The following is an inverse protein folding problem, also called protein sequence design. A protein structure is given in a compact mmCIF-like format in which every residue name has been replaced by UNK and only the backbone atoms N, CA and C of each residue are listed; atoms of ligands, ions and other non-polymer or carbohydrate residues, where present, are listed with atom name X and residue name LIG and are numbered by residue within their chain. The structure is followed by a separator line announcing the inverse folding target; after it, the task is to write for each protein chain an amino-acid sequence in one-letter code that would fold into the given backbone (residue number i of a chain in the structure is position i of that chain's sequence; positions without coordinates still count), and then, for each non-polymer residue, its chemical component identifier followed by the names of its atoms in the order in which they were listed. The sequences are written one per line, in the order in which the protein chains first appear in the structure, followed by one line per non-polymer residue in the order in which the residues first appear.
data_IF_264813610393
#
_entry.id   IF_264813610393
#
_cell.length_a   1.000
_cell.length_b   1.000
_cell.length_c   1.000
_cell.angle_alpha   90.00
_cell.angle_beta   90.00
_cell.angle_gamma   90.00
#
_symmetry.space_group_name_H-M   'P 1'
#
loop_
_entity.id
_entity.type
_entity.pdbx_description
1 polymer ?
#
# COMPACT_ATOMS: atom_id res chain seq x y z
N UNK A 1 -4.37 -2.59 -31.38
CA UNK A 1 -3.28 -1.70 -30.46
C UNK A 1 -1.97 -1.74 -31.44
N UNK A 2 -1.28 -0.66 -31.88
CA UNK A 2 -0.45 -0.77 -32.68
C UNK A 2 1.45 -0.88 -31.88
N UNK A 3 1.41 -1.10 -30.67
CA UNK A 3 2.44 -0.85 -29.25
C UNK A 3 3.46 -2.11 -29.65
N UNK A 4 2.90 -2.95 -30.53
CA UNK A 4 4.28 -4.04 -31.29
C UNK A 4 4.42 -4.87 -30.14
N UNK A 5 5.62 -4.77 -29.51
CA UNK A 5 5.56 -5.45 -27.67
C UNK A 5 4.86 -4.76 -26.83
N UNK A 6 3.38 -5.38 -25.81
CA UNK A 6 3.49 -4.42 -24.44
C UNK A 6 3.78 -5.14 -23.73
N UNK A 7 4.63 -4.19 -23.53
CA UNK A 7 5.80 -3.98 -21.74
C UNK A 7 4.84 -3.91 -20.61
N UNK A 8 3.45 -3.29 -20.84
CA UNK A 8 2.62 -2.62 -19.39
C UNK A 8 2.19 -4.08 -19.03
N UNK A 9 2.34 -4.86 -19.87
CA UNK A 9 2.16 -6.30 -18.73
C UNK A 9 3.44 -7.07 -18.16
N UNK A 10 4.24 -7.19 -18.41
CA UNK A 10 5.45 -8.06 -18.26
C UNK A 10 5.67 -8.26 -17.04
N UNK A 11 5.08 -7.22 -15.91
CA UNK A 11 5.39 -7.30 -14.52
C UNK A 11 6.90 -7.76 -13.59
N UNK A 12 7.73 -7.43 -14.62
CA UNK A 12 9.29 -7.81 -14.22
C UNK A 12 9.56 -6.34 -13.35
N UNK A 13 11.25 -7.03 -12.24
CA UNK A 13 11.57 -6.32 -11.51
C UNK A 13 13.47 -5.66 -12.28
N UNK A 14 13.02 -4.76 -13.19
CA UNK A 14 14.42 -4.23 -13.77
C UNK A 14 15.24 -3.65 -13.26
N UNK A 15 16.71 -3.89 -12.67
CA UNK A 15 17.00 -3.17 -11.71
C UNK A 15 16.85 -2.86 -10.54
N UNK A 16 15.72 -4.15 -9.95
CA UNK A 16 15.27 -3.68 -8.36
C UNK A 16 14.00 -2.36 -8.72
N UNK A 17 13.57 -1.80 -9.61
CA UNK A 17 12.16 -1.42 -10.34
C UNK A 17 11.52 -1.99 -11.14
N UNK A 18 9.83 -1.93 -10.63
CA UNK A 18 8.86 -2.42 -11.15
C UNK A 18 8.64 -1.96 -12.75
N UNK A 19 8.70 -2.73 -13.42
CA UNK A 19 8.20 -2.53 -15.20
C UNK A 19 7.19 -3.23 -15.24
N UNK A 20 5.94 -2.75 -15.71
CA UNK A 20 4.45 -3.02 -16.34
C UNK A 20 3.85 -3.91 -14.83
N UNK A 21 2.60 -4.44 -15.33
CA UNK A 21 1.66 -5.29 -13.91
C UNK A 21 2.17 -6.37 -13.77
N UNK A 22 2.66 -6.98 -12.81
CA UNK A 22 2.68 -8.07 -12.58
C UNK A 22 1.91 -9.20 -11.84
N UNK A 23 0.68 -8.95 -11.92
CA UNK A 23 -0.82 -9.78 -12.74
C UNK A 23 -0.62 -9.82 -14.10
N UNK A 24 -0.05 -9.33 -14.90
CA UNK A 24 -0.14 -9.96 -16.30
C UNK A 24 -1.29 -9.54 -16.73
N UNK A 25 -1.96 -8.28 -16.46
CA UNK A 25 -3.15 -8.13 -17.01
C UNK A 25 -2.87 -7.91 -18.39
N UNK A 26 -4.24 -8.15 -19.10
CA UNK A 26 -4.31 -8.48 -20.67
C UNK A 26 -4.72 -7.32 -21.56
N UNK A 27 -3.83 -5.77 -20.81
CA UNK A 27 -3.97 -4.88 -21.27
C UNK A 27 -4.56 -4.48 -22.71
N UNK A 28 -3.88 -4.83 -23.60
CA UNK A 28 -4.10 -4.69 -24.74
C UNK A 28 -5.25 -4.92 -25.22
N UNK A 29 -5.92 -6.29 -24.63
CA UNK A 29 -6.70 -6.66 -25.22
C UNK A 29 -8.20 -6.22 -24.67
N UNK A 30 -8.09 -5.86 -23.14
CA UNK A 30 -9.07 -5.06 -22.95
C UNK A 30 -9.98 -3.69 -23.44
N UNK A 31 -8.63 -2.85 -23.61
CA UNK A 31 -8.58 -1.33 -24.13
C UNK A 31 -8.83 -1.98 -25.82
N UNK A 32 -8.68 -3.22 -26.27
CA UNK A 32 -9.44 -2.88 -27.79
C UNK A 32 -10.79 -3.12 -27.61
N UNK A 33 -11.42 -4.19 -26.81
CA UNK A 33 -12.92 -4.38 -26.22
C UNK A 33 -13.50 -3.24 -26.11
N UNK A 34 -13.25 -2.42 -25.10
CA UNK A 34 -13.78 -1.08 -24.80
C UNK A 34 -13.64 -0.29 -25.79
N UNK A 35 -12.66 -0.10 -27.12
CA UNK A 35 -12.51 0.58 -28.15
C UNK A 35 -13.58 0.37 -28.84
N UNK A 36 -14.44 -1.35 -29.30
CA UNK A 36 -15.19 -1.72 -30.13
C UNK A 36 -16.58 -1.65 -29.44
N UNK A 37 -16.54 -1.55 -27.52
CA UNK A 37 -17.57 -1.07 -27.23
C UNK A 37 -18.35 -2.63 -26.63
N UNK A 38 -17.46 -3.39 -26.50
CA UNK A 38 -17.46 -4.63 -26.11
C UNK A 38 -17.19 -4.70 -24.49
N UNK A 39 -17.62 -4.20 -23.66
CA UNK A 39 -17.16 -3.77 -22.11
C UNK A 39 -17.65 -5.16 -21.24
N UNK A 40 -18.28 -5.71 -21.65
CA UNK A 40 -18.61 -7.16 -21.02
C UNK A 40 -17.58 -8.41 -21.19
N UNK A 41 -17.12 -8.23 -22.46
CA UNK A 41 -15.90 -8.78 -22.81
C UNK A 41 -14.67 -8.53 -21.85
N UNK A 42 -14.43 -7.06 -22.04
CA UNK A 42 -13.70 -6.48 -21.20
C UNK A 42 -13.47 -6.73 -20.07
N UNK A 43 -14.74 -6.81 -19.21
CA UNK A 43 -14.80 -6.96 -17.96
C UNK A 43 -14.22 -8.55 -17.60
N UNK A 44 -14.85 -9.67 -18.65
CA UNK A 44 -14.14 -10.91 -18.76
C UNK A 44 -13.01 -11.12 -18.53
N UNK A 45 -12.31 -10.07 -19.75
CA UNK A 45 -10.88 -10.50 -19.54
C UNK A 45 -10.04 -9.80 -18.50
N UNK A 46 -10.74 -8.96 -18.21
CA UNK A 46 -10.02 -8.67 -17.31
C UNK A 46 -9.62 -8.79 -15.89
N UNK A 47 -10.81 -9.59 -15.12
CA UNK A 47 -10.83 -10.54 -14.31
C UNK A 47 -9.86 -12.13 -14.44
N UNK A 48 -9.74 -12.53 -15.62
CA UNK A 48 -8.78 -13.52 -16.00
C UNK A 48 -6.92 -13.42 -15.16
N UNK A 49 -7.04 -12.15 -14.92
CA UNK A 49 -5.33 -12.22 -14.54
C UNK A 49 -5.49 -10.76 -13.22
N UNK A 50 -6.68 -10.14 -12.83
CA UNK A 50 -6.89 -9.24 -11.28
C UNK A 50 -8.27 -9.79 -11.29
N UNK A 51 -8.36 -10.31 -9.56
CA UNK A 51 -9.64 -10.66 -8.88
C UNK A 51 -10.19 -8.98 -8.27
N UNK A 52 -9.44 -8.07 -8.30
CA UNK A 52 -9.63 -6.43 -7.73
C UNK A 52 -9.58 -5.44 -8.74
N UNK A 53 -9.92 -5.46 -9.83
CA UNK A 53 -9.50 -4.27 -10.39
C UNK A 53 -10.27 -3.04 -10.08
N UNK A 54 -11.44 -2.74 -9.08
CA UNK A 54 -11.93 -1.51 -8.62
C UNK A 54 -10.81 -0.98 -7.11
N UNK A 55 -10.00 -1.74 -6.77
CA UNK A 55 -8.74 -1.58 -5.95
C UNK A 55 -7.53 -1.04 -6.75
N UNK A 56 -7.14 -2.10 -7.34
CA UNK A 56 -5.88 -1.58 -8.10
C UNK A 56 -6.52 -0.22 -9.48
N UNK A 57 -7.48 -0.37 -10.08
CA UNK A 57 -8.07 0.89 -10.80
C UNK A 57 -8.06 2.18 -10.10
N UNK A 58 -7.97 2.42 -8.73
CA UNK A 58 -7.85 3.71 -7.77
C UNK A 58 -6.86 3.71 -6.78
N UNK A 59 -6.33 2.98 -6.45
CA UNK A 59 -4.67 3.01 -5.80
C UNK A 59 -3.66 2.05 -5.88
N UNK A 60 -3.39 1.74 -7.15
CA UNK A 60 -2.36 1.34 -7.41
C UNK A 60 -1.47 2.27 -8.45
N UNK A 61 -0.46 2.93 -8.02
CA UNK A 61 0.52 3.45 -9.06
C UNK A 61 0.76 3.31 -10.26
N UNK A 62 0.58 2.14 -10.72
CA UNK A 62 0.32 1.49 -12.56
C UNK A 62 1.30 1.81 -13.08
N UNK A 63 2.36 0.82 -12.50
CA UNK A 63 3.91 0.76 -13.49
C UNK A 63 3.67 0.37 -14.51
N UNK A 64 2.47 -0.24 -14.84
CA UNK A 64 2.07 -0.61 -16.21
C UNK A 64 2.19 0.72 -17.32
N UNK A 65 1.52 1.90 -16.98
CA UNK A 65 1.57 3.05 -17.00
C UNK A 65 2.83 3.68 -17.84
N UNK A 66 3.74 3.45 -16.75
CA UNK A 66 4.89 3.65 -16.63
C UNK A 66 6.36 2.71 -17.64
N UNK A 67 5.81 1.78 -18.26
CA UNK A 67 6.08 0.79 -19.16
C UNK A 67 5.34 0.91 -20.41
N UNK A 68 3.89 1.63 -20.58
CA UNK A 68 3.83 1.78 -21.50
C UNK A 68 4.92 2.39 -23.15
N UNK A 69 4.70 1.58 -23.91
CA UNK A 69 5.48 1.51 -25.26
C UNK A 69 5.19 3.15 -25.44
N UNK A 70 3.84 3.50 -25.84
CA UNK A 70 3.17 5.29 -26.19
C UNK A 70 4.01 6.01 -25.09
N UNK A 71 4.28 5.78 -24.08
CA UNK A 71 5.14 6.97 -23.20
C UNK A 71 6.29 6.89 -23.56
N UNK A 72 7.06 6.24 -24.32
CA UNK A 72 8.14 6.51 -24.97
C UNK A 72 8.28 8.37 -25.35
N UNK A 73 7.23 8.67 -26.05
CA UNK A 73 7.28 9.66 -27.57
C UNK A 73 6.43 10.90 -26.36
N UNK A 74 5.12 9.84 -26.40
CA UNK A 74 3.31 10.53 -25.61
C UNK A 74 3.46 10.43 -24.59
N UNK A 75 2.26 10.82 -23.96
CA UNK A 75 1.56 10.09 -22.53
C UNK A 75 1.65 9.16 -23.06
N UNK A 76 1.27 8.09 -21.85
CA UNK A 76 1.68 6.77 -21.90
C UNK A 76 -0.64 6.28 -21.98
N UNK A 77 -0.92 5.48 -22.49
CA UNK A 77 -2.31 5.20 -21.94
C UNK A 77 -2.66 5.00 -20.77
N UNK A 78 -4.02 5.50 -20.49
CA UNK A 78 -4.39 5.77 -18.89
C UNK A 78 -5.10 4.47 -18.59
N UNK A 79 -4.29 3.42 -18.19
CA UNK A 79 -4.40 2.27 -18.24
C UNK A 79 -5.16 1.86 -16.94
N UNK A 80 -4.91 2.47 -15.69
CA UNK A 80 -5.39 2.37 -14.39
C UNK A 80 -7.46 2.80 -14.65
N UNK A 81 -6.96 4.11 -14.72
CA UNK A 81 -8.55 4.51 -15.10
C UNK A 81 -9.35 3.57 -16.28
N UNK A 82 -8.85 3.08 -17.42
CA UNK A 82 -9.72 2.30 -18.24
C UNK A 82 -10.09 0.89 -17.36
N UNK A 83 -9.35 0.56 -16.64
CA UNK A 83 -9.26 -0.40 -15.47
C UNK A 83 -10.51 -0.18 -14.65
N UNK A 84 -10.41 0.75 -14.38
CA UNK A 84 -11.90 1.52 -13.16
C UNK A 84 -13.01 1.44 -13.64
N UNK A 85 -12.65 2.00 -15.21
CA UNK A 85 -14.72 2.06 -15.85
C UNK A 85 -14.76 0.74 -15.90
N UNK A 86 -13.90 -0.25 -16.54
CA UNK A 86 -14.50 -1.45 -16.63
C UNK A 86 -15.43 -1.92 -15.49
N UNK A 87 -14.81 -2.06 -14.55
CA UNK A 87 -14.91 -2.86 -13.36
C UNK A 87 -16.21 -2.00 -12.48
N UNK A 88 -16.21 -0.35 -12.75
CA UNK A 88 -17.51 -0.09 -12.15
C UNK A 88 -18.69 -0.13 -12.97
N UNK A 89 -18.40 0.18 -14.61
CA UNK A 89 -19.59 -0.45 -15.17
C UNK A 89 -19.97 -1.64 -14.89
N UNK A 90 -18.77 -2.71 -14.98
CA UNK A 90 -19.47 -4.39 -14.77
C UNK A 90 -20.51 -4.46 -13.34
N UNK A 91 -20.30 -3.97 -12.16
CA UNK A 91 -21.01 -3.20 -11.03
C UNK A 91 -22.48 -2.53 -11.44
N UNK A 92 -22.06 -1.77 -12.44
CA UNK A 92 -23.65 -0.52 -12.27
C UNK A 92 -24.63 -1.78 -13.41
N UNK A 93 -23.97 -2.26 -14.22
CA UNK A 93 -24.86 -3.08 -15.13
C UNK A 93 -25.27 -4.45 -14.36
N UNK A 94 -25.16 -4.86 -13.32
CA UNK A 94 -25.08 -6.12 -12.26
C UNK A 94 -24.27 -7.45 -13.45
N UNK A 95 -23.54 -7.28 -13.45
CA UNK A 95 -22.73 -8.19 -14.60
C UNK A 95 -21.67 -8.74 -13.21
N UNK A 96 -21.31 -8.43 -12.43
CA UNK A 96 -20.64 -8.89 -11.12
C UNK A 96 -21.15 -9.40 -10.19
N UNK A 97 -21.43 -11.13 -10.48
CA UNK A 97 -22.20 -11.71 -9.52
C UNK A 97 -21.48 -12.50 -8.47
N UNK A 98 -22.56 -13.38 -7.61
CA UNK A 98 -21.27 -14.27 -6.74
C UNK A 98 -21.32 -15.76 -7.54
N UNK A 99 -20.41 -16.19 -7.67
CA UNK A 99 -19.72 -17.66 -8.24
C UNK A 99 -19.40 -18.56 -7.70
N UNK A 100 -20.26 -19.10 -6.86
CA UNK A 100 -19.67 -20.18 -5.53
C UNK A 100 -18.76 -21.44 -6.39
N UNK A 101 -18.19 -22.49 -6.06
CA UNK A 101 -17.85 -22.89 -6.40
C UNK A 101 -18.98 -24.27 -6.46
N UNK A 102 -18.52 -25.24 -7.96
CA UNK A 102 -19.58 -26.27 -8.19
C UNK A 102 -19.21 -27.25 -7.25
N UNK A 103 -18.57 -27.66 -6.45
CA UNK A 103 -18.11 -28.57 -5.41
C UNK A 103 -16.84 -28.09 -4.85
N UNK A 104 -17.11 -28.76 -3.49
CA UNK A 104 -16.01 -28.53 -2.51
C UNK A 104 -14.62 -30.04 -2.66
N UNK A 105 -13.92 -29.00 -2.26
CA UNK A 105 -12.50 -30.45 -2.07
C UNK A 105 -12.75 -31.41 -0.94
N UNK A 106 -13.16 -30.85 0.07
CA UNK A 106 -13.13 -31.55 1.27
C UNK A 106 -11.93 -31.12 2.07
N UNK A 107 -11.03 -30.04 1.56
CA UNK A 107 -9.66 -29.51 2.41
C UNK A 107 -10.36 -28.33 2.68
N UNK A 108 -9.26 -27.75 4.13
CA UNK A 108 -9.74 -26.55 4.66
C UNK A 108 -8.58 -25.67 4.30
N UNK A 109 -9.00 -24.50 4.64
CA UNK A 109 -7.79 -23.28 4.35
C UNK A 109 -8.13 -22.40 5.17
N UNK A 110 -6.97 -22.23 6.04
CA UNK A 110 -6.88 -20.42 6.73
C UNK A 110 -6.27 -19.69 6.66
N UNK A 111 -6.60 -18.10 6.46
CA UNK A 111 -5.71 -16.86 5.79
C UNK A 111 -5.88 -16.32 6.99
N UNK A 112 -4.74 -16.01 7.26
CA UNK A 112 -4.44 -14.46 8.14
C UNK A 112 -4.19 -13.50 8.00
N UNK A 113 -5.14 -12.40 8.05
CA UNK A 113 -5.17 -11.10 7.29
C UNK A 113 -5.93 -11.18 5.94
N UNK A 114 -6.57 -9.72 6.10
CA UNK A 114 -7.85 -9.31 5.07
C UNK A 114 -7.57 -8.36 4.41
N UNK A 115 -5.82 -8.26 4.37
CA UNK A 115 -5.94 -7.45 2.78
C UNK A 115 -5.51 -7.81 1.60
N UNK A 116 -5.20 -7.08 0.72
CA UNK A 116 -5.17 -7.31 -1.20
C UNK A 116 -4.57 -8.75 -0.93
N UNK A 117 -3.53 -9.10 -0.51
CA UNK A 117 -2.81 -10.30 -0.12
C UNK A 117 -4.13 -11.63 -0.04
N UNK A 118 -4.36 -11.43 1.22
CA UNK A 118 -5.36 -12.35 1.71
C UNK A 118 -6.63 -12.38 1.05
N UNK A 119 -7.23 -11.66 0.61
CA UNK A 119 -8.40 -11.24 -0.48
C UNK A 119 -7.97 -12.16 -1.33
N UNK A 120 -7.08 -12.23 -2.50
CA UNK A 120 -6.87 -12.84 -3.41
C UNK A 120 -6.37 -14.36 -3.14
N UNK A 121 -5.86 -14.61 -2.10
CA UNK A 121 -5.73 -15.64 -1.77
C UNK A 121 -7.30 -16.20 -1.57
N UNK A 122 -8.05 -16.01 -0.61
CA UNK A 122 -9.31 -16.29 -0.46
C UNK A 122 -9.97 -16.49 -1.48
N UNK A 123 -10.28 -16.04 -2.49
CA UNK A 123 -11.14 -15.97 -3.60
C UNK A 123 -10.30 -17.04 -4.99
N UNK A 124 -8.96 -16.98 -4.78
CA UNK A 124 -8.45 -18.19 -5.57
C UNK A 124 -9.17 -19.26 -5.17
N UNK A 125 -8.29 -19.37 -3.70
CA UNK A 125 -8.76 -21.67 -3.19
C UNK A 125 -10.22 -21.12 -3.03
N UNK A 126 -10.93 -20.24 -2.68
CA UNK A 126 -12.46 -20.10 -2.74
C UNK A 126 -13.07 -20.92 -4.13
N UNK A 127 -12.63 -20.33 -5.39
CA UNK A 127 -12.90 -20.60 -6.84
C UNK A 127 -12.41 -22.29 -7.13
N UNK A 128 -11.36 -22.87 -6.05
CA UNK A 128 -10.93 -24.25 -6.77
C UNK A 128 -11.41 -25.32 -5.87
N UNK A 129 -12.71 -24.72 -4.68
CA UNK A 129 -13.09 -25.64 -4.22
C UNK A 129 -13.04 -25.86 -2.43
N UNK A 130 -11.84 -25.34 -2.14
CA UNK A 130 -11.65 -25.22 -0.78
C UNK A 130 -12.47 -24.32 0.19
N UNK A 131 -12.24 -25.22 1.33
CA UNK A 131 -13.27 -24.17 2.61
C UNK A 131 -12.15 -23.45 3.15
N UNK A 132 -12.45 -22.35 2.93
CA UNK A 132 -11.50 -20.95 3.18
C UNK A 132 -12.20 -20.25 4.54
N UNK A 133 -11.52 -20.16 5.32
CA UNK A 133 -11.23 -19.12 6.40
C UNK A 133 -10.51 -17.95 6.79
N UNK A 134 -10.74 -16.71 6.76
CA UNK A 134 -10.14 -15.59 6.87
C UNK A 134 -10.38 -14.85 8.40
N UNK A 135 -9.14 -15.06 8.90
CA UNK A 135 -9.08 -14.17 10.12
C UNK A 135 -8.01 -12.57 10.27
N UNK A 136 -9.19 -11.97 10.58
CA UNK A 136 -8.68 -10.51 10.53
C UNK A 136 -8.82 -9.97 11.85
N UNK A 137 -7.60 -8.71 12.12
CA UNK A 137 -7.56 -8.52 14.32
C UNK A 137 -8.48 -7.14 14.25
N UNK A 138 -8.82 -6.68 12.47
CA UNK A 138 -9.77 -5.14 12.85
C UNK A 138 -11.25 -6.10 12.60
N UNK A 139 -11.92 -4.69 13.01
CA UNK A 139 -13.26 -5.22 13.44
C UNK A 139 -13.78 -5.15 11.90
N UNK A 140 -13.20 -4.61 10.63
CA UNK A 140 -13.62 -4.64 9.50
C UNK A 140 -12.62 -5.46 8.41
N UNK A 141 -12.91 -5.69 7.38
CA UNK A 141 -12.19 -6.84 6.37
C UNK A 141 -11.72 -5.64 5.33
N UNK A 142 -10.23 -5.57 5.26
CA UNK A 142 -9.90 -5.24 4.00
C UNK A 142 -8.48 -4.64 3.87
N UNK A 143 -7.61 -4.87 5.27
CA UNK A 143 -6.71 -4.19 5.83
C UNK A 143 -6.18 -2.76 5.44
N UNK A 144 -4.80 -2.90 4.82
CA UNK A 144 -4.96 -1.19 4.29
C UNK A 144 -5.84 -0.23 3.84
N UNK A 145 -6.86 -1.38 2.68
CA UNK A 145 -7.77 -1.18 1.76
C UNK A 145 -8.53 -0.27 2.59
N UNK A 146 -8.70 -1.03 3.87
CA UNK A 146 -9.94 -0.39 4.56
C UNK A 146 -9.47 0.78 5.65
N UNK A 147 -8.79 1.02 6.17
CA UNK A 147 -7.70 1.73 7.73
C UNK A 147 -6.57 2.32 7.21
N UNK A 148 -6.11 1.94 6.13
CA UNK A 148 -4.40 2.49 5.44
C UNK A 148 -4.83 3.49 5.06
N UNK A 149 -5.79 3.48 3.16
CA UNK A 149 -5.81 4.41 2.26
C UNK A 149 -7.68 5.30 2.93
N UNK A 150 -7.06 6.48 2.80
CA UNK A 150 -8.26 7.56 3.11
C UNK A 150 -9.59 7.54 2.11
N UNK A 151 -10.27 7.60 2.82
CA UNK A 151 -12.12 7.01 2.19
C UNK A 151 -12.34 8.45 0.81
N UNK A 152 -11.68 9.40 0.56
CA UNK A 152 -11.26 10.01 -0.28
C UNK A 152 -10.56 9.86 -1.65
N UNK A 153 -9.75 8.80 -1.46
CA UNK A 153 -9.13 8.16 -2.36
C UNK A 153 -9.67 6.39 -2.94
N UNK A 154 -10.49 5.71 -1.82
CA UNK A 154 -10.63 4.21 -1.77
C UNK A 154 -12.16 4.62 -0.59
N UNK A 155 -13.13 5.09 -1.50
CA UNK A 155 -14.43 4.43 -0.83
C UNK A 155 -14.84 3.08 -0.07
N UNK A 156 -14.88 3.27 1.36
CA UNK A 156 -15.47 2.25 1.89
C UNK A 156 -16.54 0.75 1.28
N UNK A 157 -17.28 1.64 0.81
CA UNK A 157 -18.68 0.53 0.21
C UNK A 157 -17.93 -0.16 -0.90
N UNK A 158 -16.91 0.49 -1.30
CA UNK A 158 -16.39 0.26 -2.92
C UNK A 158 -15.63 -1.83 -2.15
N UNK A 159 -15.01 -1.61 -0.92
CA UNK A 159 -14.49 -2.80 -0.30
C UNK A 159 -15.44 -3.98 0.10
N UNK A 160 -16.57 -3.37 0.98
CA UNK A 160 -17.39 -3.42 1.47
C UNK A 160 -18.48 -4.77 0.57
N UNK A 161 -18.51 -4.00 -0.36
CA UNK A 161 -19.36 -4.13 -1.45
C UNK A 161 -18.50 -5.62 -2.16
N UNK A 162 -17.21 -5.77 -2.51
CA UNK A 162 -16.55 -6.85 -2.68
C UNK A 162 -16.10 -7.91 -1.97
N UNK A 163 -16.21 -7.43 -0.29
CA UNK A 163 -16.08 -9.18 0.63
C UNK A 163 -17.44 -9.53 0.76
N UNK A 164 -18.49 -8.94 0.75
CA UNK A 164 -19.97 -9.21 0.81
C UNK A 164 -19.80 -10.45 -0.63
N UNK A 165 -19.40 -10.17 -1.61
CA UNK A 165 -19.18 -10.93 -3.15
C UNK A 165 -19.07 -11.74 -2.61
N UNK A 166 -17.76 -12.10 -1.95
CA UNK A 166 -16.68 -13.27 -1.33
C UNK A 166 -17.35 -14.38 -0.63
N UNK A 167 -18.41 -13.43 0.66
CA UNK A 167 -19.42 -14.27 1.70
C UNK A 167 -20.43 -15.00 0.72
N UNK A 168 -20.90 -14.58 -0.41
CA UNK A 168 -22.17 -15.12 -0.92
C UNK A 168 -21.12 -15.97 -1.64
N UNK A 169 -19.84 -16.01 -2.45
CA UNK A 169 -19.33 -17.39 -2.82
C UNK A 169 -18.52 -18.32 -1.96
N UNK A 170 -18.94 -17.94 -0.65
CA UNK A 170 -18.44 -18.63 0.67
C UNK A 170 -17.37 -19.02 1.42
N UNK A 171 -16.64 -17.83 1.58
CA UNK A 171 -15.49 -17.42 2.23
C UNK A 171 -16.05 -17.25 3.49
N UNK A 172 -15.56 -17.84 4.77
CA UNK A 172 -15.90 -17.15 5.55
C UNK A 172 -14.95 -15.62 6.57
N UNK A 173 -15.48 -15.00 6.76
CA UNK A 173 -14.78 -13.78 7.90
C UNK A 173 -14.88 -13.93 8.68
N UNK A 174 -14.08 -13.73 9.92
CA UNK A 174 -13.76 -13.65 11.18
C UNK A 174 -13.47 -12.37 11.83
N UNK A 175 -13.54 -11.70 12.27
CA UNK A 175 -13.19 -10.04 12.49
C UNK A 175 -12.70 -10.11 13.85
N UNK A 176 -12.47 -9.22 14.60
CA UNK A 176 -12.08 -9.37 15.93
C UNK A 176 -11.04 -10.11 16.83
N UNK A 177 -10.65 -10.75 15.58
CA UNK A 177 -9.46 -11.82 15.87
C UNK A 177 -7.77 -12.09 16.06
N UNK A 178 -7.20 -11.88 16.63
CA UNK A 178 -5.86 -11.48 16.75
C UNK A 178 -5.04 -13.08 16.56
N UNK A 179 -4.75 -13.28 15.42
CA UNK A 179 -3.85 -14.70 15.57
C UNK A 179 -2.44 -14.53 16.24
N UNK A 180 -2.02 -14.99 16.89
CA UNK A 180 -0.98 -14.89 18.04
C UNK A 180 -1.29 -14.96 19.51
N UNK A 181 -2.79 -14.07 19.54
CA UNK A 181 -3.29 -13.45 21.16
C UNK A 181 -4.08 -14.19 21.44
N UNK A 182 -5.29 -14.13 20.57
CA UNK A 182 -6.69 -14.70 20.65
C UNK A 182 -6.71 -15.72 20.41
N UNK A 183 -5.94 -15.91 19.29
CA UNK A 183 -5.72 -17.73 18.60
C UNK A 183 -4.25 -18.08 18.33
N UNK A 184 -3.69 -18.99 19.38
CA UNK A 184 -2.27 -19.62 19.16
C UNK A 184 -2.20 -19.72 17.49
N UNK A 185 -1.14 -19.30 16.59
CA UNK A 185 -0.94 -19.87 15.29
C UNK A 185 -0.87 -21.14 15.42
N UNK A 186 -0.02 -22.01 16.14
CA UNK A 186 -0.52 -23.49 16.40
C UNK A 186 -1.56 -23.98 16.12
N UNK A 187 -2.44 -23.09 17.35
CA UNK A 187 -3.94 -24.45 16.85
C UNK A 187 -4.55 -23.87 15.12
N UNK A 188 -4.03 -23.09 14.57
CA UNK A 188 -4.64 -23.36 12.93
C UNK A 188 -3.84 -24.23 12.58
N UNK A 189 -2.33 -24.68 12.61
CA UNK A 189 -1.97 -25.91 12.01
C UNK A 189 -2.47 -26.98 12.09
N UNK A 190 -3.08 -26.83 13.38
CA UNK A 190 -4.08 -28.72 13.90
C UNK A 190 -5.36 -28.29 13.53
N UNK A 191 -5.66 -27.69 13.36
CA UNK A 191 -7.42 -27.29 13.01
C UNK A 191 -7.48 -27.15 11.26
N UNK A 192 -6.66 -26.43 10.10
CA UNK A 192 -6.44 -26.48 8.96
C UNK A 192 -5.71 -27.55 8.51
N UNK A 193 -6.19 -27.89 7.06
CA UNK A 193 -5.22 -28.04 6.03
C UNK A 193 -4.22 -27.34 5.72
N UNK A 194 -4.45 -26.46 5.12
CA UNK A 194 -3.00 -25.30 5.15
C UNK A 194 -3.52 -24.00 6.10
N UNK A 195 -1.80 -23.41 6.09
CA UNK A 195 -2.06 -21.99 6.51
C UNK A 195 -1.80 -20.80 5.50
N UNK A 196 -2.20 -19.51 5.33
CA UNK A 196 -1.62 -18.90 4.25
C UNK A 196 -1.34 -17.38 4.91
N UNK A 197 -0.43 -16.95 5.31
CA UNK A 197 0.26 -16.06 6.16
C UNK A 197 0.18 -14.60 4.73
N UNK A 198 -0.68 -13.98 5.33
CA UNK A 198 -1.11 -12.38 4.37
C UNK A 198 -1.13 -11.15 5.32
N UNK A 199 -0.25 -11.18 6.50
CA UNK A 199 -0.75 -10.36 7.35
C UNK A 199 0.01 -9.10 7.35
N UNK A 200 0.99 -8.71 6.21
CA UNK A 200 1.31 -6.99 6.10
C UNK A 200 2.04 -6.77 6.32
N UNK A 201 2.86 -5.82 5.64
CA UNK A 201 4.39 -5.24 6.82
C UNK A 201 3.38 -3.97 7.66
N UNK A 202 3.14 -4.50 8.98
CA UNK A 202 2.79 -3.44 10.04
C UNK A 202 3.62 -2.32 10.84
N UNK A 203 4.99 -3.23 11.27
CA UNK A 203 5.72 -2.12 12.18
C UNK A 203 6.36 -1.37 10.91
N UNK A 204 6.35 0.00 11.73
CA UNK A 204 6.88 1.12 11.34
C UNK A 204 8.11 0.98 11.16
N UNK A 205 8.90 1.74 10.41
CA UNK A 205 10.15 2.33 10.48
C UNK A 205 10.56 3.78 11.83
N UNK A 206 11.37 4.05 12.82
CA UNK A 206 10.85 4.99 13.35
C UNK A 206 13.01 5.29 13.56
N UNK A 207 13.03 5.73 12.28
CA UNK A 207 14.60 6.74 12.33
C UNK A 207 14.95 7.67 13.23
N UNK A 208 13.95 8.00 13.66
CA UNK A 208 14.19 8.93 14.64
C UNK A 208 13.99 8.98 16.61
N UNK A 209 13.72 7.57 16.83
CA UNK A 209 13.96 6.92 18.05
C UNK A 209 15.14 7.63 19.02
N UNK A 210 16.27 7.77 18.46
CA UNK A 210 17.07 8.48 19.11
C UNK A 210 17.41 10.09 19.00
N UNK A 211 16.62 10.75 18.30
CA UNK A 211 16.47 12.15 18.17
C UNK A 211 15.96 13.24 19.59
N UNK A 212 16.50 14.29 19.77
CA UNK A 212 15.94 14.73 21.11
C UNK A 212 14.50 14.83 20.54
N UNK A 213 13.87 15.10 22.13
CA UNK A 213 12.15 15.29 21.80
C UNK A 213 11.67 14.53 21.05
N UNK A 214 11.95 12.88 20.70
CA UNK A 214 11.29 12.09 20.25
C UNK A 214 9.57 12.06 20.90
N UNK A 215 10.18 11.84 21.92
CA UNK A 215 8.63 11.20 22.96
C UNK A 215 7.47 12.32 23.67
N UNK A 216 7.64 13.39 22.43
CA UNK A 216 6.94 14.86 22.31
C UNK A 216 5.34 14.16 22.35
N UNK A 217 4.50 14.90 22.58
CA UNK A 217 2.91 14.77 22.24
C UNK A 217 2.86 15.45 21.24
N UNK A 218 2.10 14.90 20.21
CA UNK A 218 1.96 15.06 18.64
C UNK A 218 2.75 15.09 17.75
N UNK A 219 3.52 13.85 18.09
CA UNK A 219 4.23 12.78 17.11
C UNK A 219 3.67 11.64 17.13
N UNK A 220 3.22 11.05 15.66
CA UNK A 220 2.65 10.16 16.10
C UNK A 220 3.14 9.15 13.95
N UNK A 221 2.84 8.40 13.97
CA UNK A 221 3.34 7.14 13.34
C UNK A 221 2.14 7.55 12.07
N UNK A 222 1.92 7.77 11.10
CA UNK A 222 1.74 8.06 9.95
C UNK A 222 -0.08 6.64 9.79
N UNK A 223 0.51 5.75 10.15
CA UNK A 223 -0.83 4.67 10.50
C UNK A 223 -1.78 5.05 11.39
N UNK A 224 -1.14 5.90 12.54
CA UNK A 224 -1.86 5.75 13.45
C UNK A 224 -2.86 6.73 13.29
N UNK A 225 -2.54 8.10 12.56
CA UNK A 225 -3.38 9.27 11.68
C UNK A 225 -4.47 8.85 11.09
N UNK A 226 -3.77 7.76 10.18
CA UNK A 226 -4.91 7.21 8.78
C UNK A 226 -6.14 6.03 9.28
N UNK A 227 -5.43 5.56 10.36
CA UNK A 227 -6.27 4.21 10.81
C UNK A 227 -7.68 4.96 11.74
N UNK A 228 -6.75 6.29 12.40
CA UNK A 228 -7.97 6.30 13.51
C UNK A 228 -8.69 7.26 12.90
N UNK A 229 -8.21 8.28 11.89
CA UNK A 229 -8.97 9.15 11.10
C UNK A 229 -10.37 8.43 10.35
N UNK A 230 -9.94 7.17 9.87
CA UNK A 230 -10.96 6.56 8.57
C UNK A 230 -11.99 5.79 9.93
N UNK A 231 -10.98 5.03 10.80
CA UNK A 231 -12.47 4.36 11.87
C UNK A 231 -12.86 5.16 12.64
N UNK A 232 -12.83 6.67 12.99
CA UNK A 232 -13.80 7.56 13.81
C UNK A 232 -14.97 7.58 12.50
N UNK A 233 -14.18 7.92 11.22
CA UNK A 233 -15.36 8.47 10.27
C UNK A 233 -16.07 7.46 9.84
N UNK A 234 -16.03 6.38 9.58
CA UNK A 234 -16.75 4.73 9.53
C UNK A 234 -17.82 4.63 10.93
N UNK A 235 -17.42 4.91 11.90
CA UNK A 235 -18.17 4.86 13.12
C UNK A 235 -18.98 5.45 13.71
N UNK A 236 -18.51 6.80 13.37
CA UNK A 236 -19.51 8.06 14.22
C UNK A 236 -19.49 9.78 13.45
N UNK A 237 -18.72 9.23 12.32
CA UNK A 237 -18.64 10.72 11.36
C UNK A 237 -18.04 12.28 11.56
N UNK A 238 -16.81 10.82 12.72
CA UNK A 238 -16.20 11.97 13.71
C UNK A 238 -16.65 12.63 14.86
N UNK A 239 -18.09 12.30 15.21
CA UNK A 239 -18.53 12.37 16.22
C UNK A 239 -18.12 11.81 17.88
N UNK A 240 -17.12 10.71 17.45
CA UNK A 240 -16.68 9.76 18.95
C UNK A 240 -15.59 11.04 19.43
N UNK A 241 -15.07 11.62 18.64
CA UNK A 241 -13.62 12.42 18.80
C UNK A 241 -12.21 11.90 18.62
N UNK A 242 -12.18 9.97 18.88
CA UNK A 242 -11.17 9.08 19.13
C UNK A 242 -10.29 8.95 17.80
N UNK A 243 -9.73 10.52 16.94
CA UNK A 243 -8.96 10.74 16.21
C UNK A 243 -7.78 11.18 16.38
N UNK A 244 -6.92 11.02 15.47
CA UNK A 244 -5.24 12.83 15.83
C UNK A 244 -6.68 14.03 14.79
N UNK A 245 -7.03 15.01 15.17
CA UNK A 245 -7.45 16.13 14.78
C UNK A 245 -6.37 16.80 14.30
N UNK A 246 -6.12 17.27 12.62
CA UNK A 246 -5.41 18.23 12.76
C UNK A 246 -5.92 19.79 12.16
N UNK A 247 -7.35 19.85 13.06
CA UNK A 247 -7.68 21.34 12.72
C UNK A 247 -7.15 22.38 13.69
N UNK A 248 -7.16 23.54 12.85
CA UNK A 248 -6.43 24.63 13.72
C UNK A 248 -4.96 24.50 13.81
N UNK A 249 -4.51 22.79 13.33
CA UNK A 249 -2.80 22.37 14.11
C UNK A 249 -2.05 23.26 12.60
N UNK A 250 -0.57 23.29 12.80
CA UNK A 250 0.64 23.15 12.31
C UNK A 250 1.00 21.97 12.59
N UNK A 251 0.70 21.79 10.61
CA UNK A 251 1.30 19.91 10.19
C UNK A 251 2.29 19.51 9.47
N UNK A 252 3.34 18.74 10.44
CA UNK A 252 4.75 18.58 9.33
C UNK A 252 4.42 17.07 8.70
N UNK A 253 4.36 16.38 7.67
CA UNK A 253 4.72 15.40 7.67
C UNK A 253 6.26 14.99 7.09
N UNK A 254 6.36 13.69 7.57
CA UNK A 254 7.97 13.14 6.98
C UNK A 254 7.92 12.32 6.77
N UNK A 255 8.23 12.00 4.72
CA UNK A 255 8.48 11.08 3.97
C UNK A 255 7.45 11.32 3.00
N UNK A 256 7.97 11.54 1.41
CA UNK A 256 7.15 11.95 0.68
C UNK A 256 6.36 10.52 -0.31
N UNK A 257 6.25 9.55 0.11
CA UNK A 257 5.49 8.45 -0.55
C UNK A 257 4.38 8.36 -0.69
N UNK A 258 3.28 7.55 -0.88
CA UNK A 258 1.81 7.68 -0.81
C UNK A 258 0.95 7.88 0.66
N UNK A 259 1.64 6.98 1.35
CA UNK A 259 1.38 7.23 2.91
C UNK A 259 1.66 8.64 2.79
N UNK A 260 2.75 9.74 2.84
CA UNK A 260 2.97 10.77 3.32
C UNK A 260 1.78 11.79 2.56
N UNK A 261 1.93 11.33 1.13
CA UNK A 261 0.25 12.04 0.38
C UNK A 261 -0.76 12.38 0.87
N UNK A 262 -0.89 11.10 1.68
CA UNK A 262 -2.52 10.66 2.30
C UNK A 262 -2.61 11.08 3.55
N UNK A 263 -1.58 11.34 4.22
CA UNK A 263 -1.38 12.71 5.66
C UNK A 263 -1.79 13.65 5.40
N UNK A 264 -1.02 14.40 3.92
CA UNK A 264 -1.59 15.72 3.46
C UNK A 264 -2.96 15.88 3.38
N UNK A 265 -3.50 15.01 2.11
CA UNK A 265 -4.54 15.09 1.88
C UNK A 265 -5.76 15.31 3.11
N UNK A 266 -5.39 14.06 4.21
CA UNK A 266 -6.39 14.37 5.81
C UNK A 266 -6.19 15.07 6.19
N UNK A 267 -5.11 15.78 6.49
CA UNK A 267 -4.59 17.03 7.45
C UNK A 267 -5.52 18.52 6.85
N UNK A 268 -5.59 18.77 5.41
CA UNK A 268 -6.20 19.30 4.54
C UNK A 268 -7.81 19.25 4.80
N UNK A 269 -8.14 18.37 4.60
CA UNK A 269 -9.50 17.79 5.45
C UNK A 269 -10.48 18.42 6.56
N UNK A 270 -9.38 17.50 7.51
CA UNK A 270 -9.45 18.43 8.90
C UNK A 270 -9.84 20.01 9.01
N UNK A 271 -8.51 20.64 8.58
CA UNK A 271 -8.57 21.91 7.89
C UNK A 271 -7.47 22.59 9.16
N UNK A 272 -6.53 21.61 8.40
CA UNK A 272 -5.09 22.46 9.37
C UNK A 272 -4.47 23.94 8.95
N UNK A 273 -3.98 24.40 10.26
CA UNK A 273 -3.14 25.53 9.95
C UNK A 273 -2.36 26.19 8.59
N UNK A 274 -1.19 25.16 9.06
CA UNK A 274 -0.55 25.27 7.72
C UNK A 274 0.29 23.52 7.63
N UNK A 275 0.85 23.22 6.47
CA UNK A 275 1.28 22.19 6.04
C UNK A 275 2.33 21.91 5.50
N UNK A 276 3.42 21.16 5.60
CA UNK A 276 4.82 21.35 4.98
C UNK A 276 5.36 19.26 5.24
N UNK A 277 5.50 18.98 4.14
CA UNK A 277 6.09 18.12 3.97
C UNK A 277 7.56 17.70 3.35
N UNK A 278 8.35 17.28 4.71
CA UNK A 278 9.97 16.73 4.35
C UNK A 278 10.68 15.39 3.75
N UNK A 279 11.05 15.61 2.86
CA UNK A 279 12.06 14.73 1.92
C UNK A 279 13.75 14.75 1.85
N UNK A 280 14.05 13.49 3.04
CA UNK A 280 15.36 13.36 3.08
C UNK A 280 16.52 13.53 2.07
N UNK A 281 15.26 12.89 0.76
CA UNK A 281 16.36 12.58 -0.59
C UNK A 281 16.23 13.80 -1.71
N UNK A 282 16.89 14.22 -2.04
CA UNK A 282 16.63 15.75 -3.27
C UNK A 282 15.70 15.62 -4.32
N UNK A 283 15.13 16.43 -4.69
CA UNK A 283 13.79 16.82 -5.78
C UNK A 283 14.48 15.82 -6.84
N UNK A 284 13.31 14.97 -7.48
CA UNK A 284 13.77 14.14 -8.77
C UNK A 284 13.97 14.84 -9.79
N UNK A 285 14.71 14.55 -10.72
CA UNK A 285 14.36 15.30 -11.56
C UNK A 285 13.06 15.13 -12.76
N UNK A 286 12.68 16.19 -13.14
CA UNK A 286 11.53 16.33 -14.34
C UNK A 286 11.98 15.14 -15.16
N UNK A 287 12.66 14.31 -15.79
CA UNK A 287 12.89 13.60 -16.74
C UNK A 287 13.96 12.09 -16.31
N UNK A 288 13.66 11.33 -17.00
CA UNK A 288 14.20 10.10 -16.47
C UNK A 288 15.70 10.40 -16.85
N UNK A 289 16.73 10.13 -15.69
CA UNK A 289 18.12 10.40 -15.95
C UNK A 289 18.27 8.84 -16.94
N UNK A 290 19.63 9.30 -17.27
CA UNK A 290 20.60 7.71 -17.81
C UNK A 290 20.48 6.44 -17.06
N UNK A 291 20.57 6.29 -15.42
CA UNK A 291 20.21 5.42 -15.01
C UNK A 291 18.65 5.04 -14.58
N UNK A 292 17.47 5.12 -15.20
CA UNK A 292 16.65 5.23 -14.96
C UNK A 292 15.66 5.03 -16.16
N UNK A 293 16.32 3.90 -17.19
CA UNK A 293 15.96 4.35 -18.43
C UNK A 293 14.73 2.99 -18.66
N UNK A 294 13.95 3.93 -20.00
CA UNK A 294 12.34 2.81 -19.33
C UNK A 294 12.91 1.18 -20.18
N UNK A 295 11.92 0.49 -19.71
CA UNK A 295 10.90 0.16 -19.17
C UNK A 295 10.13 0.21 -17.46
N UNK A 296 11.82 0.66 -17.18
CA UNK A 296 11.54 0.92 -15.69
C UNK A 296 10.33 2.01 -15.16
N UNK A 297 10.52 2.05 -14.05
CA UNK A 297 9.15 2.63 -13.14
C UNK A 297 9.86 4.03 -13.13
N UNK A 298 9.17 5.05 -13.75
CA UNK A 298 9.93 6.50 -14.03
C UNK A 298 10.50 7.21 -12.07
N UNK A 299 11.73 7.29 -12.48
CA UNK A 299 11.75 8.16 -11.04
C UNK A 299 12.35 9.68 -11.37
N UNK A 300 11.08 10.22 -11.05
CA UNK A 300 10.83 11.58 -11.90
C UNK A 300 9.70 12.11 -11.31
N UNK A 301 10.19 13.68 -11.03
CA UNK A 301 9.58 14.88 -9.97
C UNK A 301 7.43 14.63 -10.25
N UNK A 302 6.45 13.97 -9.80
CA UNK A 302 5.66 14.04 -9.78
C UNK A 302 4.57 15.03 -8.20
N UNK A 303 4.01 14.97 -8.96
CA UNK A 303 2.57 15.91 -7.92
C UNK A 303 1.37 14.96 -7.53
N UNK A 304 1.03 14.70 -6.85
CA UNK A 304 0.11 13.86 -6.13
C UNK A 304 -1.12 14.95 -5.69
N UNK A 305 -2.53 14.38 -5.60
CA UNK A 305 -3.55 14.93 -5.18
C UNK A 305 -3.24 15.75 -3.73
N UNK A 306 -2.55 15.30 -2.85
CA UNK A 306 -2.51 16.25 -1.67
C UNK A 306 -1.35 17.29 -1.59
N UNK A 307 -0.47 17.08 -2.73
CA UNK A 307 1.01 17.93 -2.52
C UNK A 307 -0.20 19.03 -3.77
N UNK A 308 -0.92 18.76 -4.80
CA UNK A 308 -1.91 19.97 -5.68
C UNK A 308 -2.53 20.72 -4.66
N UNK A 309 -3.78 19.51 -3.67
CA UNK A 309 -4.36 20.43 -2.91
C UNK A 309 -3.74 21.22 -1.91
N UNK A 310 -2.76 20.88 -1.21
CA UNK A 310 -2.15 21.87 -0.65
C UNK A 310 -2.10 23.38 -1.08
N UNK A 311 -0.84 23.33 -2.28
CA UNK A 311 -0.56 24.33 -2.74
C UNK A 311 -1.68 25.63 -3.15
N UNK A 312 -3.22 24.52 -3.78
CA UNK A 312 -3.95 25.52 -3.66
C UNK A 312 -4.51 26.02 -2.09
N UNK A 313 -4.66 25.83 -1.39
CA UNK A 313 -5.03 26.00 -0.01
C UNK A 313 -3.91 26.87 0.31
N UNK A 314 -2.63 26.97 0.50
CA UNK A 314 -2.01 27.56 1.15
C UNK A 314 -0.98 28.62 0.11
N UNK A 315 -0.55 29.79 0.22
CA UNK A 315 0.11 30.19 -0.72
C UNK A 315 1.60 30.21 -0.41
N UNK A 316 2.63 28.63 -0.06
CA UNK A 316 4.11 28.30 -0.60
C UNK A 316 4.89 29.88 -1.33
N UNK A 317 4.34 30.49 -1.70
CA UNK A 317 5.36 31.49 -2.45
C UNK A 317 5.60 32.86 -1.75
N UNK A 318 4.79 32.44 -0.86
CA UNK A 318 5.17 34.15 0.19
C UNK A 318 6.28 33.39 1.74
N UNK A 319 6.20 32.45 1.75
CA UNK A 319 6.82 31.32 2.77
C UNK A 319 8.44 31.27 2.14
N UNK A 320 9.22 32.41 2.89
CA UNK A 320 10.92 32.58 2.94
C UNK A 320 11.65 31.30 3.00
N UNK A 321 10.80 30.36 4.32
CA UNK A 321 11.26 29.15 4.49
C UNK A 321 11.81 28.06 3.40
N UNK A 322 10.78 28.48 2.49
CA UNK A 322 10.17 27.37 1.41
C UNK A 322 11.62 27.38 0.36
N UNK A 323 12.13 26.20 -0.03
CA UNK A 323 12.84 26.33 -1.14
C UNK A 323 12.25 26.42 -2.73
N UNK A 324 10.84 25.71 -2.50
CA UNK A 324 10.04 25.45 -4.06
C UNK A 324 8.94 26.37 -3.54
N UNK A 325 8.52 26.96 -4.76
CA UNK A 325 7.19 28.10 -4.39
C UNK A 325 6.00 27.13 -4.71
N UNK A 326 5.35 27.85 -4.13
CA UNK A 326 4.09 26.61 -4.19
C UNK A 326 3.91 25.38 -4.60
N UNK A 327 4.86 24.44 -3.53
CA UNK A 327 4.64 23.50 -3.48
C UNK A 327 4.92 22.93 -1.51
N UNK A 328 4.27 22.02 -1.14
CA UNK A 328 4.46 21.84 0.23
C UNK A 328 5.51 20.79 0.60
N UNK A 329 6.27 20.67 -0.14
CA UNK A 329 7.34 19.85 -0.03
C UNK A 329 8.99 20.69 0.40
N UNK A 330 9.60 20.12 1.13
CA UNK A 330 11.16 20.33 1.40
C UNK A 330 12.10 18.95 1.00
N UNK A 331 13.11 19.42 -0.01
CA UNK A 331 14.16 18.42 0.10
C UNK A 331 15.27 18.50 0.29
N UNK A 332 16.04 17.63 0.79
CA UNK A 332 17.46 16.73 1.25
C UNK A 332 17.02 18.30 2.21
N UNK A 333 16.34 17.77 3.36
CA UNK A 333 15.94 18.22 4.81
C UNK A 333 16.20 17.31 5.78
N UNK A 334 16.72 17.66 6.83
CA UNK A 334 16.31 15.99 7.84
C UNK A 334 16.01 16.72 9.43
N UNK A 335 15.08 16.33 9.81
CA UNK A 335 14.96 16.85 10.97
C UNK A 335 15.84 16.65 12.06
N UNK A 336 16.56 16.85 13.14
CA UNK A 336 17.50 17.04 14.21
C UNK A 336 17.04 17.05 15.32
N UNK A 337 15.94 17.58 15.77
CA UNK A 337 15.68 17.76 17.37
C UNK A 337 13.97 18.10 16.77
N UNK A 338 12.77 17.40 17.96
CA UNK A 338 11.35 17.59 17.89
C UNK A 338 11.27 18.73 19.52
N UNK A 339 10.78 20.05 19.18
CA UNK A 339 10.73 21.15 19.94
C UNK A 339 9.96 21.28 21.08
N UNK A 340 10.01 20.75 22.08
CA UNK A 340 8.53 21.02 23.30
C UNK A 340 8.33 22.02 23.85
N UNK A 341 7.19 22.84 23.94
CA UNK A 341 6.71 23.23 24.42
C UNK A 341 6.80 23.00 26.40
N UNK A 342 6.69 23.75 27.43
CA UNK A 342 6.35 23.35 28.87
C UNK A 342 5.63 22.37 29.44
N UNK A 343 4.87 22.02 28.47
CA UNK A 343 3.95 21.03 28.69
C UNK A 343 3.92 19.92 28.49
N UNK A 344 5.03 19.22 27.79
CA UNK A 344 5.34 18.58 26.27
C UNK A 344 4.87 17.67 25.57
N UNK A 345 4.14 19.04 25.07
CA UNK A 345 3.74 18.57 23.65
C UNK A 345 4.72 19.23 22.51
N UNK A 346 4.66 19.02 21.30
CA UNK A 346 5.12 19.16 19.81
C UNK A 346 4.84 21.22 20.19
N UNK A 347 5.86 22.09 19.75
CA UNK A 347 5.60 23.22 19.01
C UNK A 347 6.93 23.81 18.17
N UNK A 348 7.91 22.52 17.62
CA UNK A 348 8.63 23.22 16.36
C UNK A 348 9.16 22.13 16.29
N UNK A 349 9.76 21.66 15.00
CA UNK A 349 10.64 20.91 14.51
C UNK A 349 11.85 21.90 14.32
N UNK A 350 13.46 20.78 14.55
CA UNK A 350 14.88 22.12 13.92
C UNK A 350 15.11 20.93 13.11
N UNK A 351 15.73 21.52 11.95
CA UNK A 351 16.16 20.72 10.64
C UNK A 351 16.97 21.50 10.12
N UNK A 352 17.59 20.88 9.22
CA UNK A 352 19.32 20.85 8.51
C UNK A 352 18.89 20.41 7.15
N UNK A 353 19.48 21.74 6.29
CA UNK A 353 19.68 20.97 4.59
C UNK A 353 20.70 19.91 4.71
N UNK A 354 20.93 19.26 3.47
CA UNK A 354 21.75 17.96 3.11
C UNK A 354 22.53 18.19 2.17
N UNK A 355 23.46 17.65 1.75
CA UNK A 355 24.48 18.11 0.82
C UNK A 355 24.54 16.83 0.45
N UNK A 356 24.06 15.92 -0.98
CA UNK A 356 24.30 14.42 -1.02
C UNK A 356 25.54 14.68 -2.44
N UNK A 357 26.08 15.58 -2.59
CA UNK A 357 27.10 15.29 -2.85
C UNK A 357 28.25 15.11 -2.65
N UNK A 358 28.33 14.86 -1.00
CA UNK A 358 29.10 14.99 -0.02
C UNK A 358 29.19 13.69 0.90
N UNK A 359 29.41 12.01 1.14
CA UNK A 359 29.44 11.60 1.85
C UNK A 359 29.56 11.76 3.45
N UNK A 360 29.25 11.53 4.53
CA UNK A 360 29.35 11.74 5.64
C UNK A 360 30.29 10.51 6.13
N UNK A 361 30.97 11.05 7.21
CA UNK A 361 32.41 10.23 7.79
C UNK A 361 31.83 8.89 8.37
N UNK A 362 30.23 9.21 9.12
CA UNK A 362 29.63 8.23 9.25
C UNK A 362 29.26 6.75 8.45
N UNK A 363 29.37 7.08 6.95
CA UNK A 363 28.79 6.19 5.90
C UNK A 363 27.43 6.56 5.30
N UNK A 364 26.60 8.04 6.24
CA UNK A 364 25.39 8.50 5.20
C UNK A 364 25.23 8.91 3.61
N UNK A 365 24.92 8.72 2.90
CA UNK A 365 25.25 9.59 1.61
C UNK A 365 25.34 10.75 1.23
N UNK A 366 25.26 11.63 2.38
CA UNK A 366 24.65 12.90 2.64
C UNK A 366 25.40 13.45 3.70
N UNK A 367 25.85 14.91 4.09
CA UNK A 367 26.42 15.70 4.92
C UNK A 367 25.69 16.61 5.21
N UNK A 368 25.55 16.97 6.45
CA UNK A 368 24.64 18.38 6.91
C UNK A 368 24.91 19.41 6.23
N UNK A 369 24.56 20.57 5.82
CA UNK A 369 25.02 21.63 5.69
C UNK A 369 25.36 22.72 7.02
N UNK A 370 26.36 22.94 7.83
CA UNK A 370 26.43 23.98 8.26
C UNK A 370 25.89 25.44 8.54
N UNK A 371 25.46 25.73 9.26
CA UNK A 371 24.61 26.91 9.32
C UNK A 371 23.36 26.85 8.72
N UNK A 372 23.12 25.93 8.39
CA UNK A 372 21.67 26.10 7.65
C UNK A 372 20.71 25.26 9.12
N UNK A 373 20.71 25.08 10.04
CA UNK A 373 19.37 25.40 11.20
C UNK A 373 18.15 26.00 10.80
N UNK A 374 17.08 25.04 10.63
CA UNK A 374 15.80 26.14 10.63
C UNK A 374 14.77 25.37 11.41
N UNK A 375 14.20 26.20 12.25
CA UNK A 375 12.93 25.86 12.85
C UNK A 375 11.66 26.19 11.99
N UNK A 376 10.96 25.02 11.96
CA UNK A 376 9.45 24.87 11.44
C UNK A 376 8.18 24.44 12.42
N UNK A 377 7.29 25.67 12.87
CA UNK A 377 6.19 24.88 13.94
C UNK A 377 5.62 23.69 13.68
N UNK A 378 5.01 23.39 14.43
CA UNK A 378 4.35 22.35 14.26
C UNK A 378 3.73 21.64 15.59
N UNK A 379 2.06 21.60 15.74
CA UNK A 379 1.19 20.96 16.87
C UNK A 379 1.32 19.56 16.14
N UNK A 380 1.26 19.08 15.38
CA UNK A 380 1.22 17.45 14.65
C UNK A 380 2.65 17.45 13.81
N UNK A 381 2.98 16.07 14.10
CA UNK A 381 4.02 15.59 13.10
C UNK A 381 3.90 13.88 12.27
N UNK A 382 3.91 13.73 11.81
CA UNK A 382 3.40 12.18 11.19
C UNK A 382 4.60 11.71 10.63
N UNK A 383 4.98 10.81 10.99
CA UNK A 383 6.31 9.91 10.51
C UNK A 383 6.20 8.71 9.07
N UNK A 384 5.79 9.21 8.18
CA UNK A 384 5.61 8.08 6.94
C UNK A 384 6.70 7.84 6.27
N UNK A 385 7.83 6.98 7.56
CA UNK A 385 8.58 6.40 6.97
C UNK A 385 8.64 4.84 6.55
N UNK A 386 7.79 4.16 5.81
CA UNK A 386 7.31 3.19 5.70
C UNK A 386 7.85 2.00 6.88
N UNK A 387 8.27 0.69 6.13
CA UNK A 387 7.59 -0.29 7.28
C UNK A 387 9.00 -1.26 6.97
N UNK A 388 9.40 -2.17 7.96
CA UNK A 388 10.03 -2.70 8.40
C UNK A 388 9.89 -3.93 7.81
N UNK A 389 8.77 -4.56 8.24
CA UNK A 389 7.88 -6.27 8.15
C UNK A 389 7.05 -6.29 9.02
N UNK A 390 6.05 -7.73 8.98
CA UNK A 390 5.77 -7.79 9.73
C UNK A 390 6.01 -7.97 11.21
N UNK A 391 4.82 -7.98 12.07
CA UNK A 391 4.66 -8.37 13.33
C UNK A 391 5.89 -9.78 13.63
N UNK A 392 6.41 -10.18 14.72
CA UNK A 392 7.01 -11.41 14.55
C UNK A 392 6.24 -12.90 15.21
N UNK A 393 5.33 -12.19 16.06
CA UNK A 393 4.47 -12.61 17.21
C UNK A 393 4.15 -14.67 16.44
N UNK A 394 3.46 -14.29 15.15
CA UNK A 394 3.13 -15.78 14.43
C UNK A 394 3.90 -16.13 14.17
N UNK A 395 5.31 -16.02 13.29
CA UNK A 395 5.98 -16.40 12.80
C UNK A 395 6.93 -17.23 13.48
N UNK A 396 6.93 -16.59 15.23
CA UNK A 396 7.86 -16.97 16.51
C UNK A 396 7.01 -18.50 16.75
N UNK A 397 5.53 -18.36 16.79
CA UNK A 397 4.91 -19.53 17.17
C UNK A 397 4.59 -20.37 16.47
N UNK A 398 5.13 -20.43 15.02
CA UNK A 398 4.98 -21.30 13.98
C UNK A 398 6.47 -21.82 13.74
N UNK A 399 7.86 -21.37 14.87
CA UNK A 399 8.89 -21.38 13.82
C UNK A 399 9.31 -21.06 12.82
N UNK A 400 8.50 -20.17 11.99
CA UNK A 400 8.95 -19.61 10.29
C UNK A 400 10.20 -18.79 10.51
N UNK A 401 10.73 -18.69 9.18
CA UNK A 401 11.96 -18.16 9.10
C UNK A 401 11.98 -16.93 9.00
N UNK A 402 12.97 -15.91 9.08
CA UNK A 402 12.71 -14.42 8.23
C UNK A 402 14.34 -14.25 7.49
N UNK A 403 13.72 -13.93 6.83
CA UNK A 403 14.82 -13.19 6.04
C UNK A 403 16.04 -12.00 6.57
N UNK A 404 17.07 -11.55 6.30
CA UNK A 404 17.39 -10.16 6.91
C UNK A 404 16.73 -8.85 6.99
N UNK A 405 15.37 -8.75 6.53
CA UNK A 405 14.57 -7.44 6.38
C UNK A 405 13.40 -7.94 7.86
N UNK A 406 13.70 -9.26 8.38
CA UNK A 406 12.66 -9.56 9.14
C UNK A 406 11.33 -9.82 8.88
N UNK A 407 11.18 -10.22 6.97
CA UNK A 407 10.01 -10.61 6.34
C UNK A 407 10.05 -12.04 6.56
N UNK A 408 8.70 -12.91 6.47
CA UNK A 408 8.67 -14.00 6.70
C UNK A 408 9.04 -14.97 5.20
N UNK A 409 10.04 -15.59 5.04
CA UNK A 409 11.27 -16.36 4.28
C UNK A 409 10.18 -16.98 3.76
N UNK A 410 9.81 -16.87 2.56
CA UNK A 410 9.57 -17.99 1.15
C UNK A 410 9.94 -16.99 0.08
N UNK A 411 10.34 -18.50 -0.67
CA UNK A 411 10.92 -18.20 -2.36
C UNK A 411 9.41 -17.48 -3.02
N UNK A 412 9.93 -16.46 -4.08
CA UNK A 412 9.14 -16.17 -4.80
C UNK A 412 8.49 -17.17 -5.57
N UNK A 413 7.39 -17.11 -6.43
CA UNK A 413 6.67 -18.18 -7.01
C UNK A 413 6.46 -19.96 -6.29
N UNK A 414 6.86 -19.79 -5.11
CA UNK A 414 6.67 -20.87 -4.29
C UNK A 414 5.86 -20.58 -2.88
N UNK A 415 5.99 -19.48 -2.66
CA UNK A 415 5.57 -19.06 -1.44
C UNK A 415 5.30 -20.11 -0.12
N UNK A 416 6.31 -21.07 -0.09
CA UNK A 416 6.33 -22.11 1.29
C UNK A 416 7.33 -21.19 2.08
N UNK A 417 6.91 -21.68 3.62
CA UNK A 417 7.67 -21.09 4.33
C UNK A 417 8.74 -22.20 4.48
N UNK A 418 9.42 -22.86 5.42
CA UNK A 418 10.20 -23.94 6.58
C UNK A 418 9.27 -24.63 6.66
N UNK A 419 7.51 -24.07 7.35
CA UNK A 419 6.94 -25.18 7.79
C UNK A 419 5.99 -25.77 6.55
N UNK A 420 6.04 -27.17 6.13
CA UNK A 420 4.88 -27.89 5.52
C UNK A 420 3.93 -27.42 5.75
N UNK A 421 2.70 -27.07 4.44
CA UNK A 421 1.76 -26.62 4.78
C UNK A 421 1.31 -25.20 5.05
N UNK A 422 2.36 -24.46 5.29
CA UNK A 422 2.44 -22.81 5.74
C UNK A 422 2.85 -22.11 4.59
N UNK A 423 2.56 -21.28 4.12
CA UNK A 423 2.69 -20.16 2.88
C UNK A 423 2.69 -19.03 3.71
N UNK A 424 3.54 -18.08 2.67
CA UNK A 424 3.55 -16.92 3.26
C UNK A 424 3.38 -15.41 1.59
N UNK A 425 2.02 -14.92 1.81
CA UNK A 425 2.73 -13.86 0.61
C UNK A 425 2.03 -12.34 0.86
N UNK A 426 2.61 -11.53 -0.17
CA UNK A 426 2.43 -10.10 -0.20
C UNK A 426 3.23 -9.28 0.81
N UNK A 427 2.95 -8.24 1.56
CA UNK A 427 3.94 -7.81 2.04
C UNK A 427 4.91 -8.11 3.34
N UNK A 428 4.33 -9.66 3.99
CA UNK A 428 4.66 -10.30 5.16
C UNK A 428 6.17 -11.06 4.70
N UNK A 429 6.10 -11.17 3.42
CA UNK A 429 7.11 -11.97 2.71
C UNK A 429 8.03 -11.01 1.81
N UNK A 430 7.45 -10.11 1.44
CA UNK A 430 8.10 -9.12 0.57
C UNK A 430 9.08 -7.94 0.68
N UNK A 431 8.12 -7.48 1.89
CA UNK A 431 8.12 -6.03 2.96
C UNK A 431 7.18 -5.63 1.52
N UNK A 432 7.20 -3.89 2.04
CA UNK A 432 5.90 -3.23 1.52
C UNK A 432 6.13 -2.99 0.39
N UNK A 433 5.42 -3.11 -0.44
CA UNK A 433 5.33 -3.05 -1.76
C UNK A 433 4.24 -2.59 -2.63
N UNK A 434 3.57 -3.11 -3.77
CA UNK A 434 2.27 -2.05 -4.44
C UNK A 434 0.95 -3.17 -4.38
N UNK A 435 0.28 -2.69 -3.85
CA UNK A 435 -0.86 -3.53 -3.71
C UNK A 435 -1.36 -4.79 -4.98
N UNK A 436 -0.75 -4.55 -6.55
CA UNK A 436 -0.63 -5.43 -7.32
C UNK A 436 0.24 -6.20 -7.43
N UNK A 437 1.22 -6.08 -6.70
CA UNK A 437 1.89 -7.09 -6.10
C UNK A 437 1.64 -8.07 -5.01
N UNK A 438 0.39 -7.49 -4.11
CA UNK A 438 -0.02 -8.04 -3.36
C UNK A 438 -1.06 -9.19 -3.67
N UNK A 439 -1.65 -8.57 -4.44
CA UNK A 439 -2.64 -9.40 -5.33
C UNK A 439 -2.04 -10.60 -5.80
N UNK A 440 -1.12 -10.58 -6.57
CA UNK A 440 0.25 -11.22 -7.20
C UNK A 440 0.32 -12.38 -6.51
N UNK A 441 0.81 -11.47 -5.42
CA UNK A 441 1.71 -13.27 -4.66
C UNK A 441 0.82 -13.67 -3.57
N UNK A 442 -0.90 -12.99 -3.55
CA UNK A 442 -2.10 -13.84 -2.72
C UNK A 442 -2.49 -15.31 -3.79
N UNK A 443 -2.93 -14.78 -4.96
CA UNK A 443 -2.85 -15.47 -6.54
C UNK A 443 -1.91 -16.49 -6.37
N UNK A 444 -0.65 -16.49 -6.53
CA UNK A 444 0.36 -17.44 -6.47
C UNK A 444 0.54 -18.47 -5.39
N UNK A 445 0.58 -17.56 -4.03
CA UNK A 445 0.20 -18.64 -3.03
C UNK A 445 -0.62 -19.53 -2.61
N UNK A 446 -1.75 -19.00 -3.27
CA UNK A 446 -3.48 -19.50 -3.26
C UNK A 446 -2.91 -21.14 -4.65
N UNK A 447 -2.08 -20.92 -5.78
CA UNK A 447 -1.88 -21.51 -6.58
C UNK A 447 -0.98 -23.12 -6.01
N UNK A 448 -0.27 -22.52 -5.02
CA UNK A 448 1.00 -23.39 -4.81
C UNK A 448 0.44 -24.24 -3.96
N UNK A 449 -0.47 -23.46 -2.48
CA UNK A 449 -1.24 -24.27 -1.45
C UNK A 449 -2.43 -25.36 -2.22
N UNK A 450 -3.23 -24.56 -3.20
CA UNK A 450 -3.81 -25.87 -3.76
C UNK A 450 -2.87 -27.11 -4.31
N UNK A 451 -1.86 -26.51 -4.90
CA UNK A 451 -1.13 -28.00 -5.64
C UNK A 451 -0.50 -28.98 -4.41
N UNK A 452 -0.38 -28.18 -2.85
CA UNK A 452 -0.20 -29.04 -1.88
C UNK A 452 -1.19 -29.61 -1.52
N UNK A 453 -2.10 -29.17 -1.12
CA UNK A 453 -3.49 -29.94 -0.41
C UNK A 453 -3.84 -31.20 -1.80
N UNK A 454 -3.73 -30.99 -3.34
CA UNK A 454 -4.35 -31.63 -4.17
C UNK A 454 -3.18 -32.68 -5.11
N UNK A 455 -2.22 -32.24 -4.59
CA UNK A 455 -0.85 -32.55 -5.54
C UNK A 455 -1.10 -32.25 -7.20
N UNK A 456 -2.33 -31.52 -7.36
CA UNK A 456 -1.98 -30.69 -8.90
C UNK A 456 -2.38 -29.16 -8.59
N UNK A 457 -2.70 -28.36 -9.73
CA UNK A 457 -3.84 -26.91 -9.62
C UNK A 457 -4.08 -26.70 -10.61
N UNK A 458 -5.03 -26.22 -11.16
CA UNK A 458 -5.80 -25.45 -12.38
C UNK A 458 -5.86 -24.03 -12.17
N UNK A 459 -5.18 -23.33 -10.90
CA UNK A 459 -5.17 -21.71 -10.74
C UNK A 459 -3.93 -21.64 -11.75
N UNK A 460 -4.14 -20.44 -12.39
CA UNK A 460 -3.25 -19.84 -12.70
C UNK A 460 -1.71 -19.28 -12.04
#
# INVERSE_FOLDING_TARGET
MDCGIPFCHTGDLLGGMAAGCPVHNLIPEWNDLVYHNDWREALDRLHKTNNFPEFTGRVCPAPCEGSCTLGIHEPPVAIKTIEKNIVDRGWAEGWITANPPQSRTGKTVVIVGSGPSGLAAAAQLNSAGHTVTVYERADRIGGLLMYGIPNMKLEKWIVERRVKLLEEEGVTFITNTAIGKDITAKELTEKFDAVVLCTGATVPNDFFAKTPGRQLKGIHFAMEFLHGNTKSLLDSKHEDGKFISAKDKHVVVIGGGDTGNDCLGTSLRHGCKSLVNFEVVPQSPNQRASNNPWPQWPRIHRVDYGHLEAANVFDYSKDSRKTLKNDPREYAIQTVEFLGDDNGNLRALRTVKLDWSKPSETGAPFSPVPGSEQEWPADLCFLALGFRGPEQLIGEQLGVQTDQRSNYQAEFEKYTTNIPGVFAAGDCRRGQSLIVWAINEGRGAARECDRYLMGTTKLP
#
